data_IF_344041748358
#
_entry.id   IF_344041748358
#
_cell.length_a   1.000
_cell.length_b   1.000
_cell.length_c   1.000
_cell.angle_alpha   90.00
_cell.angle_beta   90.00
_cell.angle_gamma   90.00
#
_symmetry.space_group_name_H-M   'P 1'
#
loop_
_entity.id
_entity.type
_entity.pdbx_description
1 polymer ?
#
# COMPACT_ATOMS: atom_id res chain seq x y z
N UNK A 1 2.86 15.02 84.14
CA UNK A 1 2.93 13.98 83.36
C UNK A 1 2.82 14.13 82.20
N UNK A 2 3.75 14.60 81.07
CA UNK A 2 3.77 13.69 80.06
C UNK A 2 3.19 13.08 79.12
N UNK A 3 3.25 12.53 77.92
CA UNK A 3 4.11 13.15 76.70
C UNK A 3 3.90 12.87 75.50
N UNK A 4 3.14 13.73 74.79
CA UNK A 4 3.81 14.07 73.23
C UNK A 4 3.35 12.58 72.45
N UNK A 5 3.11 13.40 71.28
CA UNK A 5 3.69 12.65 69.77
C UNK A 5 3.57 11.39 70.08
N UNK A 6 2.47 11.09 68.76
CA UNK A 6 2.91 10.10 67.55
C UNK A 6 1.90 10.36 66.93
N UNK A 7 2.08 10.34 65.41
CA UNK A 7 1.39 9.56 64.50
C UNK A 7 -0.36 9.67 64.47
N UNK A 8 -1.31 10.39 63.76
CA UNK A 8 -0.88 11.95 62.58
C UNK A 8 -0.54 11.28 61.16
N UNK A 9 0.69 9.99 60.94
CA UNK A 9 0.80 9.23 59.91
C UNK A 9 0.24 8.16 59.35
N UNK A 10 -1.51 8.28 59.07
CA UNK A 10 -2.18 7.22 58.02
C UNK A 10 -3.07 7.73 57.42
N UNK A 11 -3.89 9.40 57.34
CA UNK A 11 -4.62 9.76 56.49
C UNK A 11 -4.43 10.61 55.83
N UNK A 12 -3.69 10.84 55.29
CA UNK A 12 -2.73 12.19 54.45
C UNK A 12 -2.40 11.65 52.92
N UNK A 13 -2.58 10.32 52.73
CA UNK A 13 -1.91 10.04 51.70
C UNK A 13 -3.14 9.50 50.79
N UNK A 14 -3.81 10.02 49.43
CA UNK A 14 -4.91 9.14 48.87
C UNK A 14 -6.26 10.33 48.00
N UNK A 15 -5.71 11.88 48.41
CA UNK A 15 -6.35 12.43 47.67
C UNK A 15 -5.95 13.33 47.17
N UNK A 16 -5.12 13.08 45.70
CA UNK A 16 -4.83 14.08 44.80
C UNK A 16 -3.76 13.51 43.81
N UNK A 17 -3.84 13.47 42.70
CA UNK A 17 -3.03 12.55 41.47
C UNK A 17 -4.10 11.65 40.40
N UNK A 18 -4.63 12.66 39.53
CA UNK A 18 -4.00 12.34 38.03
C UNK A 18 -4.07 11.19 37.56
N UNK A 19 -5.27 10.83 37.02
CA UNK A 19 -5.05 10.75 35.40
C UNK A 19 -4.05 9.64 35.03
N UNK A 20 -4.78 9.33 33.81
CA UNK A 20 -4.01 7.86 32.92
C UNK A 20 -4.34 6.73 33.42
N UNK A 21 -5.42 6.25 33.57
CA UNK A 21 -5.24 4.75 32.18
C UNK A 21 -6.69 4.27 31.65
N UNK A 22 -6.87 4.27 30.18
CA UNK A 22 -7.19 3.51 29.67
C UNK A 22 -8.76 3.34 29.13
N UNK A 23 -9.36 4.35 28.51
CA UNK A 23 -9.97 4.39 27.16
C UNK A 23 -9.34 3.33 26.27
N UNK A 24 -10.10 1.88 26.05
CA UNK A 24 -9.85 0.86 25.70
C UNK A 24 -10.76 0.81 24.33
N UNK A 25 -10.03 1.78 23.12
CA UNK A 25 -10.35 1.21 21.69
C UNK A 25 -11.83 0.96 21.55
N UNK A 26 -12.56 1.74 21.05
CA UNK A 26 -13.79 1.43 20.17
C UNK A 26 -14.21 2.96 19.53
N UNK A 27 -12.75 3.08 17.99
CA UNK A 27 -13.33 3.61 17.53
C UNK A 27 -13.26 2.73 15.94
N UNK A 28 -14.83 2.47 15.99
CA UNK A 28 -15.16 2.38 14.34
C UNK A 28 -14.18 3.47 13.39
N UNK A 29 -13.64 2.46 12.26
CA UNK A 29 -12.92 3.12 11.06
C UNK A 29 -14.22 3.82 10.49
N UNK A 30 -14.95 4.78 10.86
CA UNK A 30 -15.68 5.38 10.14
C UNK A 30 -14.81 6.30 9.29
N UNK A 31 -14.62 6.17 7.74
CA UNK A 31 -14.41 6.56 6.67
C UNK A 31 -15.13 8.29 7.00
N UNK A 32 -14.24 9.09 7.75
CA UNK A 32 -14.89 10.62 8.00
C UNK A 32 -14.45 11.46 6.28
N UNK A 33 -15.90 11.35 6.12
CA UNK A 33 -16.22 12.28 4.73
C UNK A 33 -16.40 13.42 4.92
N UNK A 34 -14.94 14.49 5.43
CA UNK A 34 -15.15 15.33 6.11
C UNK A 34 -16.26 16.42 5.72
N UNK A 35 -16.96 16.86 6.18
CA UNK A 35 -17.82 17.92 5.46
C UNK A 35 -17.13 19.06 5.25
N UNK A 36 -17.54 20.09 4.63
CA UNK A 36 -16.76 21.26 4.57
C UNK A 36 -16.69 22.10 6.25
N UNK A 37 -17.64 21.14 6.97
CA UNK A 37 -18.05 22.37 8.00
C UNK A 37 -16.89 21.36 9.28
N UNK A 38 -16.72 20.02 9.20
CA UNK A 38 -15.97 19.23 10.04
C UNK A 38 -14.93 19.55 9.74
N UNK A 39 -13.97 19.95 8.13
CA UNK A 39 -13.30 20.55 7.87
C UNK A 39 -12.51 21.58 8.96
N UNK A 40 -13.65 22.10 8.50
CA UNK A 40 -12.87 23.84 9.55
C UNK A 40 -13.00 23.78 10.90
N UNK A 41 -13.54 23.05 11.54
CA UNK A 41 -13.52 22.57 12.54
C UNK A 41 -11.96 21.83 13.31
N UNK A 42 -11.48 20.61 11.75
CA UNK A 42 -10.56 20.70 12.21
C UNK A 42 -9.10 21.35 11.79
N UNK A 43 -9.53 22.28 11.09
CA UNK A 43 -8.31 23.58 11.14
C UNK A 43 -8.33 24.30 12.29
N UNK A 44 -9.51 24.86 12.69
CA UNK A 44 -9.49 25.58 13.72
C UNK A 44 -8.70 24.52 15.11
N UNK A 45 -9.07 23.59 15.42
CA UNK A 45 -8.53 22.64 16.11
C UNK A 45 -6.64 22.96 16.08
N UNK A 46 -6.60 22.57 14.56
CA UNK A 46 -5.36 22.59 14.47
C UNK A 46 -4.26 24.09 14.41
N UNK A 47 -5.10 25.29 14.36
CA UNK A 47 -4.76 26.33 14.60
C UNK A 47 -4.64 26.74 16.07
N UNK A 48 -5.49 26.30 16.85
CA UNK A 48 -5.09 26.75 17.68
C UNK A 48 -3.78 25.70 18.94
N UNK A 49 -4.19 24.56 18.75
CA UNK A 49 -2.84 23.30 19.36
C UNK A 49 -1.48 23.87 18.91
N UNK A 50 -1.47 24.38 17.63
CA UNK A 50 -0.14 24.63 16.96
C UNK A 50 0.38 26.36 16.94
N UNK A 51 -0.26 27.03 17.27
CA UNK A 51 -0.61 28.47 17.12
C UNK A 51 -0.26 28.54 15.54
N UNK A 52 -0.68 28.08 14.63
CA UNK A 52 -0.55 28.17 13.45
C UNK A 52 -1.77 29.18 12.53
N UNK A 53 -0.57 30.19 12.13
CA UNK A 53 -1.68 31.53 11.34
C UNK A 53 -2.18 31.16 10.25
N UNK A 54 -3.40 31.09 9.68
CA UNK A 54 -3.82 30.97 8.66
C UNK A 54 -2.95 30.70 7.46
N UNK A 55 -2.22 32.21 7.12
CA UNK A 55 -1.04 31.86 5.80
C UNK A 55 -0.85 30.80 5.69
N UNK A 56 -0.44 30.26 7.07
CA UNK A 56 0.81 29.19 6.99
C UNK A 56 0.08 27.42 6.63
N UNK A 57 -1.18 27.60 6.47
CA UNK A 57 -1.93 26.36 6.09
C UNK A 57 -2.24 26.63 4.76
N UNK A 58 -1.88 25.51 4.05
CA UNK A 58 -1.92 25.31 2.42
C UNK A 58 -2.42 24.04 2.47
N UNK A 59 -4.03 24.53 1.87
CA UNK A 59 -5.05 23.05 1.66
C UNK A 59 -5.09 22.93 0.02
N UNK A 60 -4.24 21.88 0.05
CA UNK A 60 -3.98 21.19 -1.31
C UNK A 60 -5.19 20.43 -1.98
N UNK A 61 -6.10 20.56 -2.30
CA UNK A 61 -7.62 19.60 -2.92
C UNK A 61 -6.64 18.97 -4.33
N UNK A 62 -6.25 17.81 -4.15
CA UNK A 62 -5.73 16.63 -4.80
C UNK A 62 -7.03 15.86 -5.67
N UNK A 63 -7.26 16.68 -6.96
CA UNK A 63 -8.58 15.93 -7.62
C UNK A 63 -7.88 15.17 -7.95
N UNK A 64 -8.20 13.78 -7.95
CA UNK A 64 -7.72 12.57 -8.94
C UNK A 64 -8.63 12.62 -10.02
N UNK A 65 -8.02 12.95 -11.16
CA UNK A 65 -8.75 12.48 -12.57
C UNK A 65 -8.68 10.96 -12.88
N UNK A 66 -9.80 10.26 -12.87
CA UNK A 66 -10.00 8.67 -13.31
C UNK A 66 -9.26 8.35 -14.47
N UNK A 67 -8.22 7.98 -14.50
CA UNK A 67 -7.80 7.59 -15.51
C UNK A 67 -8.94 6.99 -16.96
N UNK A 68 -8.48 7.50 -18.34
CA UNK A 68 -9.63 6.93 -18.89
C UNK A 68 -9.64 5.36 -19.58
N UNK A 69 -10.61 4.71 -19.40
CA UNK A 69 -10.85 3.63 -19.98
C UNK A 69 -9.88 2.96 -20.63
N UNK A 70 -9.21 3.54 -21.82
CA UNK A 70 -8.42 3.29 -22.94
C UNK A 70 -7.12 2.72 -22.23
N UNK A 71 -6.41 3.93 -21.34
CA UNK A 71 -5.03 3.60 -20.85
C UNK A 71 -5.48 2.55 -20.03
N UNK A 72 -6.66 2.27 -19.22
CA UNK A 72 -6.46 1.16 -18.50
C UNK A 72 -6.03 -0.06 -19.04
N UNK A 73 -7.17 -0.12 -20.36
CA UNK A 73 -7.07 -1.34 -20.98
C UNK A 73 -5.51 -1.51 -21.91
N UNK A 74 -5.17 -0.36 -22.08
CA UNK A 74 -3.96 -0.72 -22.70
C UNK A 74 -2.33 -0.73 -21.29
N UNK A 75 -2.54 -0.42 -20.60
CA UNK A 75 -1.86 -0.75 -19.53
C UNK A 75 -2.25 -2.18 -18.57
N UNK A 76 -3.45 -2.52 -19.35
CA UNK A 76 -3.27 -4.25 -18.48
C UNK A 76 -2.47 -5.08 -19.48
N UNK A 77 -3.00 -4.49 -20.81
CA UNK A 77 -2.14 -5.45 -21.83
C UNK A 77 -1.00 -5.26 -21.81
N UNK A 78 -0.35 -4.58 -21.75
CA UNK A 78 1.04 -4.20 -21.54
C UNK A 78 1.67 -5.01 -20.17
N UNK A 79 0.69 -5.25 -19.22
CA UNK A 79 1.56 -5.90 -17.79
C UNK A 79 1.70 -7.35 -18.85
N UNK A 80 0.37 -7.52 -19.30
CA UNK A 80 0.63 -9.61 -19.88
C UNK A 80 1.88 -9.60 -20.80
N UNK A 81 1.84 -9.01 -21.38
CA UNK A 81 2.62 -8.43 -22.25
C UNK A 81 4.57 -8.88 -21.55
N UNK A 82 4.15 -8.25 -20.94
CA UNK A 82 6.00 -7.95 -20.28
C UNK A 82 5.95 -8.90 -19.63
N UNK A 83 4.88 -9.53 -18.81
CA UNK A 83 5.03 -11.00 -17.93
C UNK A 83 5.60 -11.86 -19.19
N UNK A 84 4.58 -12.18 -20.26
CA UNK A 84 5.09 -13.00 -20.96
C UNK A 84 6.00 -13.25 -21.41
N UNK A 85 6.74 -11.96 -22.03
CA UNK A 85 8.06 -11.47 -22.49
C UNK A 85 9.23 -12.12 -21.21
N UNK A 86 8.92 -11.98 -19.97
CA UNK A 86 9.88 -11.94 -18.88
C UNK A 86 9.78 -13.59 -18.86
N UNK A 87 8.41 -14.23 -18.79
CA UNK A 87 8.43 -15.71 -18.34
C UNK A 87 9.67 -16.52 -19.83
N UNK A 88 9.44 -15.98 -21.04
CA UNK A 88 10.17 -16.34 -22.30
C UNK A 88 11.40 -16.38 -22.14
N UNK A 89 12.14 -15.36 -21.94
CA UNK A 89 13.50 -15.12 -21.78
C UNK A 89 14.54 -15.61 -20.52
N UNK A 90 13.24 -15.60 -19.63
CA UNK A 90 14.40 -16.84 -18.14
C UNK A 90 13.86 -17.77 -18.64
N UNK A 91 12.84 -18.42 -19.65
CA UNK A 91 12.79 -19.86 -19.64
C UNK A 91 14.11 -19.70 -20.93
N UNK A 92 14.23 -19.10 -21.86
CA UNK A 92 15.48 -18.95 -22.79
C UNK A 92 16.90 -19.17 -22.12
N UNK A 93 17.45 -18.62 -21.13
CA UNK A 93 18.18 -18.41 -20.30
C UNK A 93 18.88 -19.11 -19.42
N UNK A 94 17.46 -19.40 -18.67
CA UNK A 94 17.81 -20.56 -17.62
C UNK A 94 17.49 -21.99 -17.80
N UNK A 95 16.49 -22.21 -18.76
CA UNK A 95 15.94 -23.57 -19.03
C UNK A 95 15.13 -24.19 -17.87
N UNK A 96 14.49 -23.61 -17.35
CA UNK A 96 13.74 -23.77 -15.46
C UNK A 96 12.79 -25.20 -15.83
N UNK A 97 12.31 -25.44 -17.31
CA UNK A 97 11.30 -25.95 -17.95
C UNK A 97 11.22 -26.76 -19.36
N UNK A 98 10.66 -27.42 -19.18
CA UNK A 98 10.57 -27.58 -20.92
C UNK A 98 10.42 -27.14 -21.47
N UNK A 99 10.34 -26.57 -22.92
CA UNK A 99 10.36 -25.32 -23.58
C UNK A 99 8.99 -26.15 -24.18
N UNK A 100 7.40 -25.66 -24.02
CA UNK A 100 6.36 -25.45 -24.56
C UNK A 100 5.71 -23.87 -24.77
N UNK A 101 5.55 -23.33 -25.83
CA UNK A 101 5.46 -22.30 -25.89
C UNK A 101 3.75 -22.02 -25.30
N UNK A 102 2.82 -23.33 -25.56
CA UNK A 102 1.59 -22.69 -25.26
C UNK A 102 1.39 -22.93 -23.68
N UNK A 103 2.13 -24.24 -22.92
CA UNK A 103 2.35 -24.17 -21.13
C UNK A 103 2.50 -22.86 -20.92
N UNK A 104 3.68 -21.79 -21.57
CA UNK A 104 4.37 -20.93 -20.84
C UNK A 104 3.43 -20.01 -21.10
N UNK A 105 2.94 -19.94 -22.38
CA UNK A 105 1.59 -18.91 -22.64
C UNK A 105 0.66 -18.94 -21.43
N UNK A 106 0.32 -20.04 -21.51
CA UNK A 106 -0.94 -20.51 -19.96
C UNK A 106 -0.55 -19.93 -18.84
N UNK A 107 1.16 -20.18 -18.76
CA UNK A 107 1.79 -19.94 -17.30
C UNK A 107 1.36 -18.61 -16.80
N UNK A 108 2.29 -17.67 -17.88
CA UNK A 108 2.11 -15.84 -18.13
C UNK A 108 0.84 -15.53 -17.61
N UNK A 109 -0.37 -16.21 -18.37
CA UNK A 109 -2.12 -15.79 -17.94
C UNK A 109 -2.17 -16.02 -16.93
N UNK A 110 -2.72 -17.04 -16.43
CA UNK A 110 -2.48 -17.58 -15.21
C UNK A 110 -1.95 -16.41 -14.22
N UNK A 111 -0.83 -16.40 -13.85
CA UNK A 111 -0.26 -15.56 -13.33
C UNK A 111 -0.82 -14.63 -13.69
N UNK A 112 -0.54 -13.70 -14.52
CA UNK A 112 -1.13 -12.13 -14.76
C UNK A 112 -2.39 -12.11 -13.73
N UNK A 113 -3.46 -12.94 -14.18
CA UNK A 113 -4.86 -12.60 -14.08
C UNK A 113 -4.57 -12.71 -12.30
N UNK A 114 -4.40 -14.07 -11.54
CA UNK A 114 -4.37 -14.20 -10.52
C UNK A 114 -3.59 -13.25 -9.47
N UNK A 115 -2.77 -12.54 -9.91
CA UNK A 115 -2.02 -11.09 -9.52
C UNK A 115 -3.00 -9.83 -9.49
N UNK A 116 -3.51 -10.09 -10.46
CA UNK A 116 -4.23 -8.63 -11.13
C UNK A 116 -5.74 -8.96 -9.78
N UNK A 117 -6.42 -10.34 -10.08
CA UNK A 117 -7.57 -10.40 -8.98
C UNK A 117 -7.28 -10.64 -7.93
N UNK A 118 -5.80 -11.19 -6.74
CA UNK A 118 -5.91 -10.86 -5.65
C UNK A 118 -5.49 -8.75 -5.16
N UNK A 119 -5.03 -8.39 -6.04
CA UNK A 119 -4.71 -7.07 -6.66
C UNK A 119 -5.75 -6.04 -6.28
N UNK A 120 -7.20 -6.85 -6.55
CA UNK A 120 -8.01 -5.68 -7.47
C UNK A 120 -8.94 -6.02 -6.10
N UNK A 121 -8.75 -7.49 -5.55
CA UNK A 121 -9.52 -7.59 -3.60
C UNK A 121 -8.99 -7.42 -2.72
N UNK A 122 -7.57 -7.06 -2.73
CA UNK A 122 -6.89 -6.00 -1.89
C UNK A 122 -7.29 -4.43 -1.78
N UNK A 123 -7.21 -3.81 -3.30
CA UNK A 123 -7.83 -3.02 -3.17
C UNK A 123 -8.91 -2.36 -2.69
N UNK A 124 -10.01 -3.43 -3.01
CA UNK A 124 -11.36 -3.28 -2.54
C UNK A 124 -11.60 -3.48 -0.78
N UNK A 125 -11.08 -4.43 -0.35
CA UNK A 125 -11.13 -4.57 0.87
C UNK A 125 -9.90 -4.08 2.06
N UNK A 126 -9.07 -3.74 1.33
CA UNK A 126 -7.57 -3.35 2.35
C UNK A 126 -6.93 -2.32 1.48
N UNK A 127 -7.71 -1.24 1.41
CA UNK A 127 -7.16 -0.29 0.79
C UNK A 127 -5.70 0.66 1.45
N UNK A 128 -6.10 0.81 2.54
CA UNK A 128 -5.14 1.24 3.40
C UNK A 128 -3.52 0.79 3.71
N UNK A 129 -3.98 -0.99 3.96
CA UNK A 129 -2.61 -1.70 3.32
C UNK A 129 -1.71 -1.67 2.15
N UNK A 130 -2.89 -1.42 0.82
CA UNK A 130 -1.62 -1.93 -0.04
C UNK A 130 -1.19 0.10 -0.17
N UNK A 131 -1.77 1.04 0.99
CA UNK A 131 -1.00 1.85 0.68
C UNK A 131 -0.01 2.46 1.65
N UNK A 132 0.31 1.46 2.97
CA UNK A 132 1.41 1.71 3.84
C UNK A 132 2.19 0.88 3.32
N UNK A 133 1.70 0.11 2.78
CA UNK A 133 2.92 -0.97 2.38
C UNK A 133 4.19 -0.88 1.42
N UNK A 134 3.26 0.74 0.36
CA UNK A 134 3.89 1.25 -0.60
C UNK A 134 4.24 0.19 -1.77
N UNK A 135 3.18 -1.00 -1.92
CA UNK A 135 3.54 -1.83 -2.86
C UNK A 135 4.20 -2.94 -2.34
N UNK A 136 4.83 -3.05 -1.35
CA UNK A 136 5.23 -4.57 -0.86
C UNK A 136 4.81 -5.57 -0.63
N UNK A 137 3.39 -5.23 0.18
CA UNK A 137 1.83 -6.59 0.12
C UNK A 137 2.08 -7.21 -1.38
N UNK A 138 2.83 -6.80 -2.41
CA UNK A 138 2.70 -7.54 -4.04
C UNK A 138 3.96 -8.55 -3.80
N UNK A 139 4.53 -8.34 -3.47
CA UNK A 139 5.88 -9.93 -2.92
C UNK A 139 4.92 -10.96 -2.61
N UNK A 140 4.56 -10.97 -1.83
CA UNK A 140 3.58 -12.50 -0.89
C UNK A 140 2.59 -12.88 -1.97
N UNK A 141 2.00 -11.89 -2.64
CA UNK A 141 0.97 -11.83 -3.63
C UNK A 141 1.65 -12.59 -4.86
N UNK A 142 2.61 -12.20 -5.41
CA UNK A 142 2.97 -12.77 -6.69
C UNK A 142 3.91 -14.11 -6.73
N UNK A 143 4.12 -14.45 -5.57
CA UNK A 143 4.79 -15.61 -4.82
C UNK A 143 3.74 -16.75 -4.93
N UNK A 144 2.67 -16.30 -4.38
CA UNK A 144 1.45 -16.78 -4.34
C UNK A 144 0.93 -17.40 -5.85
N UNK A 145 0.92 -16.22 -6.62
CA UNK A 145 0.61 -16.65 -8.06
C UNK A 145 1.15 -17.62 -9.03
N UNK A 146 2.75 -17.12 -8.61
CA UNK A 146 3.22 -18.14 -9.32
C UNK A 146 3.26 -19.47 -8.62
N UNK A 147 3.43 -19.61 -7.50
CA UNK A 147 3.03 -21.04 -7.50
C UNK A 147 2.02 -21.88 -7.75
N UNK A 148 0.56 -20.89 -7.67
CA UNK A 148 -0.55 -21.48 -8.34
C UNK A 148 -0.56 -21.61 -9.46
N UNK A 149 -0.03 -20.53 -10.32
CA UNK A 149 -0.12 -20.21 -11.91
C UNK A 149 0.95 -21.88 -12.10
N UNK A 150 2.02 -22.06 -11.36
CA UNK A 150 2.96 -23.46 -11.75
C UNK A 150 2.35 -24.67 -11.61
N UNK A 151 1.30 -24.82 -10.73
CA UNK A 151 0.63 -25.92 -9.67
C UNK A 151 -0.58 -26.44 -11.12
N UNK A 152 -1.20 -25.42 -11.52
CA UNK A 152 -2.14 -25.19 -12.64
C UNK A 152 -1.93 -26.11 -13.63
N UNK A 153 -0.78 -25.13 -14.43
CA UNK A 153 -0.11 -25.83 -15.71
C UNK A 153 0.86 -26.81 -15.99
N UNK A 154 1.38 -27.06 -14.89
CA UNK A 154 2.03 -28.64 -14.94
C UNK A 154 3.14 -28.57 -15.61
N UNK A 155 3.60 -27.41 -15.45
CA UNK A 155 4.97 -27.26 -15.79
C UNK A 155 5.92 -28.42 -15.24
N UNK A 156 6.96 -29.14 -15.82
CA UNK A 156 8.09 -29.68 -15.54
C UNK A 156 9.09 -28.93 -14.76
N UNK A 157 9.44 -29.34 -13.26
CA UNK A 157 10.58 -28.32 -12.81
C UNK A 157 11.85 -29.12 -13.65
N UNK A 158 12.59 -28.51 -13.24
CA UNK A 158 14.63 -28.72 -13.24
C UNK A 158 15.14 -27.52 -12.58
N UNK A 159 16.68 -28.11 -12.74
CA UNK A 159 17.27 -27.45 -11.80
C UNK A 159 17.11 -26.23 -11.59
N UNK A 160 17.03 -25.54 -12.39
CA UNK A 160 17.31 -23.99 -12.32
C UNK A 160 15.71 -23.48 -11.79
N UNK A 161 14.85 -24.01 -11.37
CA UNK A 161 13.30 -23.57 -11.03
C UNK A 161 13.72 -22.36 -9.94
N UNK A 162 14.35 -22.72 -8.95
CA UNK A 162 14.63 -21.98 -7.46
C UNK A 162 14.93 -20.76 -8.07
N UNK A 163 16.23 -20.67 -9.00
CA UNK A 163 17.06 -19.56 -9.79
C UNK A 163 15.75 -18.45 -10.40
N UNK A 164 14.94 -18.84 -11.12
CA UNK A 164 13.88 -18.74 -11.86
C UNK A 164 12.74 -18.16 -11.46
N UNK A 165 12.45 -18.44 -9.82
CA UNK A 165 10.82 -17.68 -9.19
C UNK A 165 11.80 -16.26 -8.75
N UNK A 166 13.34 -16.78 -8.10
CA UNK A 166 14.25 -15.68 -7.41
C UNK A 166 13.85 -14.54 -8.49
N UNK A 167 14.89 -14.36 -9.73
CA UNK A 167 15.21 -13.67 -10.53
C UNK A 167 14.02 -12.96 -11.42
N UNK A 168 12.92 -13.50 -11.07
CA UNK A 168 11.56 -13.32 -11.95
C UNK A 168 11.13 -12.23 -10.75
N UNK A 169 11.27 -12.77 -9.43
CA UNK A 169 10.60 -11.69 -8.54
C UNK A 169 11.42 -10.30 -7.99
N UNK A 170 12.48 -10.62 -8.81
CA UNK A 170 13.37 -9.50 -8.39
C UNK A 170 13.50 -8.69 -10.09
N UNK A 171 13.29 -8.81 -11.05
CA UNK A 171 13.12 -8.31 -12.41
C UNK A 171 11.62 -7.52 -12.02
N UNK A 172 10.47 -8.44 -11.81
CA UNK A 172 9.29 -7.94 -11.20
C UNK A 172 9.05 -6.65 -10.49
N UNK A 173 9.67 -6.76 -9.60
CA UNK A 173 10.13 -5.66 -8.40
C UNK A 173 10.71 -4.47 -9.12
N UNK A 174 11.81 -4.83 -10.13
CA UNK A 174 12.30 -3.39 -10.55
C UNK A 174 11.30 -2.78 -11.58
N UNK A 175 10.87 -3.43 -12.36
CA UNK A 175 9.44 -3.31 -13.07
C UNK A 175 8.69 -2.38 -12.79
N UNK A 176 7.91 -3.05 -11.29
CA UNK A 176 6.85 -2.40 -10.25
C UNK A 176 7.34 -0.97 -10.02
N UNK A 177 8.53 -0.90 -9.63
CA UNK A 177 9.07 0.27 -9.04
C UNK A 177 9.53 1.14 -10.40
N UNK A 178 10.25 1.10 -11.12
CA UNK A 178 9.70 1.83 -12.50
C UNK A 178 8.94 2.34 -13.36
N UNK A 179 7.87 1.33 -13.84
CA UNK A 179 6.06 1.65 -13.92
C UNK A 179 5.60 2.58 -12.70
N UNK A 180 6.04 2.81 -11.39
CA UNK A 180 5.31 3.03 -10.19
C UNK A 180 6.28 4.66 -10.67
N UNK A 181 7.35 4.65 -10.68
CA UNK A 181 8.14 6.16 -10.98
C UNK A 181 7.46 6.67 -12.14
N UNK A 182 6.94 6.41 -13.23
CA UNK A 182 6.51 7.10 -14.43
C UNK A 182 5.36 7.43 -14.24
N UNK A 183 4.69 7.10 -13.72
CA UNK A 183 3.13 6.97 -13.31
C UNK A 183 3.26 8.10 -11.82
N UNK A 184 3.83 8.07 -10.80
CA UNK A 184 4.11 8.96 -10.41
C UNK A 184 5.07 10.69 -10.77
N UNK A 185 5.56 10.43 -11.38
CA UNK A 185 6.42 11.93 -12.30
C UNK A 185 5.08 12.91 -12.65
N UNK A 186 4.43 11.63 -13.38
CA UNK A 186 3.15 12.71 -13.94
C UNK A 186 2.10 13.53 -12.99
N UNK A 187 1.75 12.28 -11.97
CA UNK A 187 1.44 12.92 -10.86
C UNK A 187 1.29 14.12 -10.28
N UNK A 188 2.68 14.20 -10.01
CA UNK A 188 3.56 15.49 -9.23
C UNK A 188 3.63 16.85 -10.01
N UNK A 189 3.80 15.89 -11.39
CA UNK A 189 3.65 17.23 -12.66
C UNK A 189 1.99 18.06 -12.98
N UNK A 190 1.19 17.27 -12.29
CA UNK A 190 -0.34 17.61 -12.27
C UNK A 190 -0.23 18.84 -11.03
N UNK A 191 0.63 18.91 -10.26
CA UNK A 191 -0.01 19.55 -8.91
C UNK A 191 0.83 20.78 -9.17
N UNK A 192 0.33 21.60 -10.06
CA UNK A 192 0.34 22.89 -10.79
C UNK A 192 -0.22 23.54 -9.36
N UNK A 193 1.03 24.08 -8.10
CA UNK A 193 0.40 25.00 -6.95
C UNK A 193 -0.99 26.40 -7.90
N UNK A 194 -1.75 26.23 -7.05
CA UNK A 194 -2.85 27.55 -7.36
C UNK A 194 -1.83 28.78 -7.43
N UNK A 195 -2.18 28.83 -8.56
CA UNK A 195 -1.50 30.97 -9.42
C UNK A 195 -1.88 31.54 -7.96
N UNK A 196 -1.62 31.94 -7.29
CA UNK A 196 -1.52 33.03 -6.21
C UNK A 196 -2.98 34.38 -6.96
N UNK A 197 -4.03 33.90 -6.74
CA UNK A 197 -4.73 35.04 -6.97
C UNK A 197 -4.55 36.73 -6.33
N UNK A 198 -4.23 37.89 -6.99
CA UNK A 198 -3.87 39.03 -6.27
C UNK A 198 -4.81 39.47 -5.75
#
# INVERSE_FOLDING_TARGET
MENNKNKQDLNKEKQKGQDDKKQEEQNEDKKVILTPEELNDFLEELKEKYNIGEENIKIVKIERKKPPLKILIVSFLLSYLFDFLLIIALNGYLGFTTYNIWKLLLFSVIFSTLELLIREILMRFFPKLMFYSLGTILIPISISALLLAWWITGLEAKDNYALFFIIFLILRLIMNVLLMKRNRDKMFNQIKGGRNGK
#
